data_IF_846822024138
#
_entry.id   IF_846822024138
#
_cell.length_a   1.000
_cell.length_b   1.000
_cell.length_c   1.000
_cell.angle_alpha   90.00
_cell.angle_beta   90.00
_cell.angle_gamma   90.00
#
_symmetry.space_group_name_H-M   'P 1'
#
loop_
_entity.id
_entity.type
_entity.pdbx_description
1 polymer ?
#
# COMPACT_ATOMS: atom_id res chain seq x y z
N UNK A 1 -42.56 -25.72 -33.13
CA UNK A 1 -42.36 -24.24 -32.32
C UNK A 1 -41.24 -24.11 -33.18
N UNK A 2 -40.58 -23.14 -33.64
CA UNK A 2 -39.93 -22.98 -34.30
C UNK A 2 -39.17 -21.96 -33.79
N UNK A 3 -38.02 -21.63 -33.98
CA UNK A 3 -36.87 -20.73 -33.29
C UNK A 3 -37.20 -19.14 -33.51
N UNK A 4 -38.40 -19.00 -34.68
CA UNK A 4 -38.37 -17.82 -35.16
C UNK A 4 -39.70 -17.09 -34.38
N UNK A 5 -40.34 -17.82 -34.22
CA UNK A 5 -41.80 -17.17 -32.54
C UNK A 5 -40.85 -16.70 -31.24
N UNK A 6 -39.84 -17.56 -30.90
CA UNK A 6 -38.65 -16.77 -29.75
C UNK A 6 -38.41 -15.29 -29.66
N UNK A 7 -38.21 -15.05 -31.41
CA UNK A 7 -37.53 -13.42 -31.28
C UNK A 7 -38.51 -12.14 -31.61
N UNK A 8 -39.87 -12.67 -32.26
CA UNK A 8 -40.88 -11.84 -32.09
C UNK A 8 -41.61 -11.76 -30.67
N UNK A 9 -41.44 -12.81 -29.46
CA UNK A 9 -42.00 -12.37 -28.35
C UNK A 9 -40.68 -11.11 -27.36
N UNK A 10 -39.77 -10.94 -27.81
CA UNK A 10 -38.42 -10.48 -27.05
C UNK A 10 -38.59 -9.19 -27.31
N UNK A 11 -39.09 -8.66 -28.88
CA UNK A 11 -39.46 -7.46 -29.18
C UNK A 11 -40.71 -6.67 -29.08
N UNK A 12 -41.72 -7.33 -28.91
CA UNK A 12 -42.60 -6.94 -28.05
C UNK A 12 -42.90 -6.51 -26.44
N UNK A 13 -41.56 -7.09 -26.05
CA UNK A 13 -41.61 -7.22 -24.51
C UNK A 13 -40.30 -5.78 -24.17
N UNK A 14 -40.21 -5.45 -25.49
CA UNK A 14 -39.33 -3.84 -25.38
C UNK A 14 -40.02 -3.05 -25.59
N UNK A 15 -40.98 -2.75 -26.37
CA UNK A 15 -41.99 -1.75 -26.15
C UNK A 15 -42.99 -1.68 -25.40
N UNK A 16 -43.20 -2.49 -24.35
CA UNK A 16 -44.31 -2.12 -23.53
C UNK A 16 -43.16 -1.51 -22.25
N UNK A 17 -41.64 -1.17 -22.23
CA UNK A 17 -40.98 -0.70 -21.26
C UNK A 17 -40.55 0.97 -21.68
N UNK A 18 -41.27 1.30 -23.35
CA UNK A 18 -41.21 2.73 -23.56
C UNK A 18 -42.16 3.61 -22.71
N UNK A 19 -43.35 3.30 -22.25
CA UNK A 19 -44.50 3.59 -21.77
C UNK A 19 -44.66 5.07 -20.35
N UNK A 20 -43.69 4.49 -19.61
CA UNK A 20 -43.27 5.37 -18.68
C UNK A 20 -41.83 5.56 -17.95
N UNK A 21 -41.50 7.08 -17.98
CA UNK A 21 -40.41 7.57 -17.46
C UNK A 21 -40.93 7.58 -16.21
N UNK A 22 -40.10 6.82 -15.59
CA UNK A 22 -40.30 6.88 -14.19
C UNK A 22 -39.52 8.24 -13.87
N UNK A 23 -40.06 9.36 -13.26
CA UNK A 23 -38.73 10.65 -13.29
C UNK A 23 -37.59 10.16 -12.66
N UNK A 24 -36.50 10.60 -13.10
CA UNK A 24 -35.84 11.08 -12.48
C UNK A 24 -36.24 11.53 -11.07
N UNK A 25 -36.66 10.96 -10.06
CA UNK A 25 -36.40 11.56 -8.79
C UNK A 25 -35.20 11.36 -8.01
N UNK A 26 -33.91 12.42 -8.06
CA UNK A 26 -32.62 12.72 -7.59
C UNK A 26 -32.75 11.93 -5.98
N UNK A 27 -31.73 11.15 -6.23
CA UNK A 27 -31.36 10.20 -5.21
C UNK A 27 -31.81 11.16 -3.86
N UNK A 28 -32.91 10.63 -2.93
CA UNK A 28 -33.03 10.71 -2.14
C UNK A 28 -32.88 9.77 -0.94
N UNK A 29 -32.05 10.93 -0.23
CA UNK A 29 -30.65 10.16 0.80
C UNK A 29 -31.64 9.96 2.07
N UNK A 30 -32.92 10.52 2.35
CA UNK A 30 -33.75 10.50 3.78
C UNK A 30 -34.41 8.74 3.62
N UNK A 31 -34.86 8.67 2.55
CA UNK A 31 -35.51 7.73 1.88
C UNK A 31 -34.49 6.57 2.02
N UNK A 32 -33.55 6.45 1.36
CA UNK A 32 -32.21 5.59 1.40
C UNK A 32 -31.83 5.27 2.99
N UNK A 33 -31.66 6.18 3.47
CA UNK A 33 -31.40 5.89 5.16
C UNK A 33 -33.03 5.31 6.15
N UNK A 34 -34.34 5.93 5.71
CA UNK A 34 -35.28 5.32 6.65
C UNK A 34 -35.38 3.85 6.06
N UNK A 35 -35.07 3.15 4.62
CA UNK A 35 -35.12 2.09 4.34
C UNK A 35 -33.79 0.63 4.74
N UNK A 36 -32.68 1.59 5.11
CA UNK A 36 -31.78 1.07 5.39
C UNK A 36 -32.31 0.96 7.23
N UNK A 37 -32.68 1.96 7.67
CA UNK A 37 -33.09 1.95 9.41
C UNK A 37 -33.97 0.63 9.35
N UNK A 38 -35.38 0.27 8.08
CA UNK A 38 -36.17 -0.62 8.47
C UNK A 38 -35.54 -1.52 8.29
N UNK A 39 -34.45 -2.06 7.10
CA UNK A 39 -33.71 -3.44 7.08
C UNK A 39 -33.03 -3.87 8.64
N UNK A 40 -32.33 -2.62 9.27
CA UNK A 40 -31.66 -2.99 10.03
C UNK A 40 -32.28 -3.13 11.12
N UNK A 41 -33.44 -3.10 11.35
CA UNK A 41 -34.39 -3.52 12.56
C UNK A 41 -34.58 -4.61 12.05
N UNK A 42 -35.76 -5.06 11.07
CA UNK A 42 -35.99 -6.79 10.80
C UNK A 42 -34.68 -7.37 10.86
N UNK A 43 -33.59 -7.20 10.55
CA UNK A 43 -31.90 -7.97 10.69
C UNK A 43 -31.30 -7.76 11.40
N UNK A 44 -30.96 -8.01 12.52
CA UNK A 44 -30.29 -7.54 14.14
C UNK A 44 -28.96 -8.45 13.61
N UNK A 45 -28.79 -9.15 12.69
CA UNK A 45 -27.52 -10.32 12.70
C UNK A 45 -26.61 -9.16 11.37
N UNK A 46 -27.49 -8.10 10.67
CA UNK A 46 -26.85 -7.45 9.79
C UNK A 46 -25.58 -6.12 10.01
N UNK A 47 -26.63 -5.70 11.04
CA UNK A 47 -25.43 -4.72 12.12
C UNK A 47 -24.17 -5.49 12.36
N UNK A 48 -24.58 -6.80 12.67
CA UNK A 48 -23.66 -7.33 13.72
C UNK A 48 -22.22 -7.86 12.84
N UNK A 49 -22.88 -8.32 11.57
CA UNK A 49 -22.33 -8.75 10.55
C UNK A 49 -21.07 -7.65 9.79
N UNK A 50 -22.01 -6.22 9.28
CA UNK A 50 -21.17 -5.27 8.98
C UNK A 50 -19.99 -4.86 10.54
N UNK A 51 -20.58 -4.57 11.93
CA UNK A 51 -19.31 -4.45 12.15
C UNK A 51 -18.28 -5.43 12.63
N UNK A 52 -18.00 -6.84 12.54
CA UNK A 52 -17.14 -7.73 12.16
C UNK A 52 -16.22 -7.16 11.78
N UNK A 53 -16.90 -6.90 10.35
CA UNK A 53 -15.93 -6.76 8.70
C UNK A 53 -15.26 -5.80 9.27
N UNK A 54 -16.08 -4.72 9.67
CA UNK A 54 -15.41 -3.61 9.92
C UNK A 54 -13.76 -3.71 11.02
N UNK A 55 -13.97 -3.88 12.21
CA UNK A 55 -13.57 -4.57 13.09
C UNK A 55 -12.26 -5.75 12.66
N UNK A 56 -12.60 -6.45 11.58
CA UNK A 56 -11.38 -6.92 11.10
C UNK A 56 -10.50 -6.48 10.24
N UNK A 57 -11.13 -5.48 9.33
CA UNK A 57 -10.62 -4.73 8.25
C UNK A 57 -9.43 -4.16 8.84
N UNK A 58 -10.05 -3.15 10.19
CA UNK A 58 -9.57 -2.50 10.92
C UNK A 58 -8.18 -2.67 11.54
N UNK A 59 -8.29 -4.28 12.30
CA UNK A 59 -7.13 -4.91 12.86
C UNK A 59 -6.24 -5.26 11.73
N UNK A 60 -6.52 -5.59 10.03
CA UNK A 60 -5.59 -5.66 9.30
C UNK A 60 -4.81 -4.72 9.08
N UNK A 61 -5.41 -3.17 8.71
CA UNK A 61 -5.00 -1.95 8.02
C UNK A 61 -4.19 -1.81 9.13
N UNK A 62 -4.33 -1.62 10.66
CA UNK A 62 -3.37 -1.73 11.51
C UNK A 62 -2.14 -2.23 11.46
N UNK A 63 -2.42 -3.59 11.23
CA UNK A 63 -1.17 -4.64 11.46
C UNK A 63 -0.96 -4.31 10.37
N UNK A 64 -0.94 -4.32 9.05
CA UNK A 64 -0.16 -4.18 8.06
C UNK A 64 0.80 -2.30 7.68
N UNK A 65 -0.29 -1.73 8.52
CA UNK A 65 0.63 -0.74 8.69
C UNK A 65 1.89 -0.87 9.30
N UNK A 66 1.60 -1.83 10.90
CA UNK A 66 2.86 -2.03 11.62
C UNK A 66 4.03 -2.39 11.23
N UNK A 67 3.47 -3.36 10.11
CA UNK A 67 4.70 -3.90 9.71
C UNK A 67 5.21 -3.06 8.16
N UNK A 68 5.05 -2.91 7.69
CA UNK A 68 5.18 -1.67 6.85
C UNK A 68 6.34 -0.36 7.07
N UNK A 69 5.23 -0.09 8.27
CA UNK A 69 6.48 1.20 9.21
C UNK A 69 7.68 0.71 9.68
N UNK A 70 7.73 -0.14 10.28
CA UNK A 70 8.59 -1.02 10.74
C UNK A 70 9.76 -1.32 9.79
N UNK A 71 9.39 -1.98 8.51
CA UNK A 71 10.04 -2.21 7.59
C UNK A 71 10.96 -0.85 6.96
N UNK A 72 10.22 0.03 6.84
CA UNK A 72 10.49 1.36 6.32
C UNK A 72 11.73 2.25 6.98
N UNK A 73 11.26 2.59 8.66
CA UNK A 73 11.94 2.92 9.24
C UNK A 73 13.30 2.08 9.70
N UNK A 74 13.31 0.55 9.48
CA UNK A 74 14.89 0.59 9.96
C UNK A 74 15.73 0.66 8.62
N UNK A 75 14.67 0.55 7.26
CA UNK A 75 15.36 1.08 5.99
C UNK A 75 16.29 2.59 6.45
N UNK A 76 15.72 3.37 7.19
CA UNK A 76 15.95 4.85 6.81
C UNK A 76 17.42 4.64 8.03
N UNK A 77 17.15 3.65 9.01
CA UNK A 77 18.16 4.39 10.33
C UNK A 77 19.45 3.36 9.77
N UNK A 78 19.17 2.51 8.56
CA UNK A 78 20.30 1.56 8.12
C UNK A 78 21.13 2.86 7.06
N UNK A 79 20.70 3.38 6.00
CA UNK A 79 20.79 3.99 5.17
C UNK A 79 21.40 5.41 6.01
N UNK A 80 20.57 6.02 7.10
CA UNK A 80 21.21 7.45 8.27
C UNK A 80 23.13 6.87 8.49
N UNK A 81 23.31 5.91 8.92
CA UNK A 81 24.23 5.26 9.19
C UNK A 81 25.20 5.15 8.78
N UNK A 82 24.72 5.02 7.32
CA UNK A 82 25.42 4.63 6.22
C UNK A 82 26.06 6.38 5.69
N UNK A 83 25.05 6.69 5.27
CA UNK A 83 25.22 8.04 5.19
C UNK A 83 26.07 8.66 5.84
N UNK A 84 26.11 9.15 7.37
CA UNK A 84 26.63 9.37 8.69
C UNK A 84 28.23 8.95 8.29
N UNK A 85 28.83 7.46 8.32
CA UNK A 85 29.95 6.81 7.51
C UNK A 85 30.78 7.43 6.31
N UNK A 86 30.02 7.54 5.60
CA UNK A 86 30.65 8.42 4.45
C UNK A 86 30.95 9.90 4.27
N UNK A 87 29.97 10.48 5.51
CA UNK A 87 30.78 12.01 5.10
C UNK A 87 32.00 11.77 6.17
N UNK A 88 31.94 10.74 7.39
CA UNK A 88 33.05 10.67 7.81
C UNK A 88 34.30 10.81 7.21
N UNK A 89 33.89 9.59 6.03
CA UNK A 89 35.35 9.33 5.49
C UNK A 89 35.63 9.98 4.48
N UNK A 90 34.72 11.20 3.57
CA UNK A 90 34.58 11.92 2.86
C UNK A 90 35.41 13.11 3.50
N UNK A 91 35.16 12.94 4.86
CA UNK A 91 35.95 14.51 5.20
C UNK A 91 37.23 14.51 6.49
N UNK A 92 37.44 12.87 6.06
CA UNK A 92 38.74 12.53 6.50
C UNK A 92 38.72 12.36 7.97
N UNK A 93 37.54 11.81 8.48
CA UNK A 93 37.94 11.46 9.94
C UNK A 93 38.11 10.37 10.01
N UNK A 94 37.63 8.91 8.75
CA UNK A 94 37.73 7.56 9.20
C UNK A 94 38.63 7.11 7.70
N UNK A 95 39.56 5.91 7.87
CA UNK A 95 39.90 5.75 6.55
C UNK A 95 39.10 4.54 5.90
N UNK A 96 39.05 4.66 4.59
CA UNK A 96 38.11 3.43 4.16
C UNK A 96 38.62 2.11 4.50
N UNK A 97 40.40 1.95 4.60
CA UNK A 97 40.45 0.76 4.90
C UNK A 97 40.44 0.33 6.41
N UNK A 98 39.73 1.19 7.61
CA UNK A 98 39.08 1.02 8.62
C UNK A 98 38.94 -0.98 9.05
N UNK A 99 39.80 -1.63 9.79
CA UNK A 99 38.84 -3.21 9.85
C UNK A 99 37.90 -3.20 10.79
N UNK A 100 36.63 -3.68 9.49
CA UNK A 100 35.46 -4.21 10.05
C UNK A 100 33.87 -3.04 9.32
N UNK A 101 34.73 -2.02 8.38
CA UNK A 101 33.56 -1.18 7.76
C UNK A 101 32.81 -1.88 6.93
N UNK A 102 34.08 -3.01 6.13
CA UNK A 102 33.69 -4.13 4.43
C UNK A 102 32.35 -4.77 5.16
N UNK A 103 33.11 -5.33 6.75
CA UNK A 103 31.96 -6.50 7.34
C UNK A 103 30.71 -5.87 7.77
N UNK A 104 30.88 -4.45 8.08
CA UNK A 104 29.30 -3.73 9.03
C UNK A 104 28.44 -3.98 7.78
N UNK A 105 29.18 -2.91 6.36
CA UNK A 105 28.19 -3.02 5.44
C UNK A 105 27.55 -4.06 4.90
N UNK A 106 28.49 -4.92 5.13
CA UNK A 106 28.28 -6.45 4.30
C UNK A 106 27.03 -6.76 4.95
N UNK A 107 26.70 -7.48 6.50
CA UNK A 107 25.60 -7.08 7.34
C UNK A 107 24.31 -6.19 7.20
N UNK A 108 24.26 -4.98 7.31
CA UNK A 108 23.61 -4.08 7.28
C UNK A 108 22.72 -4.55 5.79
N UNK A 109 23.36 -4.92 4.51
CA UNK A 109 22.98 -4.95 3.27
C UNK A 109 22.32 -6.06 3.26
N UNK A 110 22.90 -7.02 4.27
CA UNK A 110 22.00 -8.11 4.34
C UNK A 110 20.61 -8.17 4.87
N UNK A 111 20.80 -7.28 6.07
CA UNK A 111 19.55 -6.88 6.90
C UNK A 111 18.55 -6.34 6.30
N UNK A 112 18.67 -5.83 4.93
CA UNK A 112 17.85 -5.01 4.38
C UNK A 112 17.06 -5.99 2.87
N UNK A 113 17.47 -7.10 2.36
CA UNK A 113 17.35 -7.86 1.42
C UNK A 113 15.64 -8.35 2.61
N UNK A 114 14.89 -8.42 3.37
CA UNK A 114 13.93 -9.00 3.67
C UNK A 114 12.72 -7.35 3.93
N UNK A 115 13.36 -6.42 3.39
CA UNK A 115 12.35 -4.86 3.31
C UNK A 115 11.48 -5.02 2.29
N UNK A 116 11.92 -5.55 1.22
CA UNK A 116 10.74 -5.46 -0.27
C UNK A 116 9.49 -6.12 -0.11
N UNK A 117 9.86 -7.63 0.71
CA UNK A 117 9.00 -8.48 1.20
C UNK A 117 7.76 -8.14 1.92
N UNK A 118 8.28 -7.59 3.80
CA UNK A 118 7.72 -7.31 4.68
C UNK A 118 6.76 -5.26 3.71
N UNK A 119 6.91 -4.76 3.02
CA UNK A 119 6.49 -3.29 2.48
C UNK A 119 5.59 -3.66 1.63
N UNK A 120 5.89 -4.53 0.95
CA UNK A 120 4.72 -5.45 -0.31
C UNK A 120 4.15 -6.12 1.18
N UNK A 121 4.18 -7.03 1.89
CA UNK A 121 3.60 -7.43 2.57
C UNK A 121 2.54 -6.58 3.64
N UNK A 122 3.37 -5.80 4.10
CA UNK A 122 2.24 -4.51 4.57
C UNK A 122 1.35 -3.95 3.87
N UNK A 123 1.57 -3.83 2.73
CA UNK A 123 0.48 -3.34 1.80
C UNK A 123 -0.33 -3.74 1.38
N UNK A 124 -0.28 -5.28 1.18
CA UNK A 124 -0.98 -6.54 0.72
C UNK A 124 -2.20 -6.54 2.16
N UNK A 125 -1.49 -6.51 2.93
CA UNK A 125 -2.42 -6.74 4.44
C UNK A 125 -3.58 -4.81 4.56
N UNK A 126 -2.96 -4.39 4.33
CA UNK A 126 -3.42 -3.02 3.87
C UNK A 126 -5.08 -3.15 2.96
N UNK A 127 -4.26 -3.68 2.11
CA UNK A 127 -5.22 -3.68 0.92
C UNK A 127 -6.24 -4.67 1.16
N UNK A 128 -6.34 -5.91 1.85
CA UNK A 128 -7.33 -6.85 2.61
C UNK A 128 -7.90 -6.09 3.83
N UNK A 129 -7.11 -5.37 4.37
CA UNK A 129 -7.92 -4.35 5.56
C UNK A 129 -9.16 -3.79 5.25
N UNK A 130 -8.83 -2.72 3.84
CA UNK A 130 -9.85 -1.72 3.41
C UNK A 130 -10.78 -2.23 2.50
N UNK A 131 -10.35 -3.84 2.14
CA UNK A 131 -11.18 -4.26 1.23
C UNK A 131 -12.53 -4.46 1.91
N UNK A 132 -11.88 -5.66 3.01
CA UNK A 132 -12.86 -5.95 4.41
C UNK A 132 -13.59 -4.52 4.80
N UNK A 133 -13.22 -3.62 5.44
CA UNK A 133 -14.08 -2.15 5.97
C UNK A 133 -14.65 -1.59 4.79
N UNK A 134 -14.32 -1.89 3.32
CA UNK A 134 -15.32 -1.45 2.28
C UNK A 134 -16.61 -2.52 1.90
N UNK A 135 -16.38 -3.82 2.10
CA UNK A 135 -17.24 -4.89 1.66
C UNK A 135 -18.42 -4.61 2.00
N UNK A 136 -18.85 -4.27 2.99
CA UNK A 136 -20.18 -3.70 3.63
C UNK A 136 -21.10 -2.84 2.98
N UNK A 137 -20.48 -1.88 2.27
CA UNK A 137 -20.85 -1.11 1.74
C UNK A 137 -21.58 -1.75 0.34
N UNK A 138 -21.25 -2.60 -0.37
CA UNK A 138 -21.86 -3.09 -1.36
C UNK A 138 -23.10 -4.16 -0.79
N UNK A 139 -23.37 -4.48 0.30
CA UNK A 139 -24.42 -4.88 1.03
C UNK A 139 -25.96 -3.91 1.14
N UNK A 140 -24.71 -2.50 1.62
CA UNK A 140 -25.63 -1.11 1.81
C UNK A 140 -25.92 -0.80 0.53
N UNK A 141 -25.66 -0.92 -0.48
CA UNK A 141 -25.56 -0.30 -2.10
C UNK A 141 -27.30 -1.24 -1.97
N UNK A 142 -26.59 -2.27 -2.35
CA UNK A 142 -28.06 -3.49 -2.75
C UNK A 142 -29.24 -3.27 -2.34
N UNK A 143 -29.14 -2.32 -0.28
CA UNK A 143 -30.54 -2.89 -0.21
C UNK A 143 -31.28 -1.53 -0.26
N UNK A 144 -30.61 -0.59 -1.06
CA UNK A 144 -30.89 0.75 -1.16
C UNK A 144 -31.14 1.16 -2.80
N UNK A 145 -31.20 -0.02 -3.38
CA UNK A 145 -31.82 -0.03 -5.05
C UNK A 145 -30.96 0.99 -5.76
N UNK A 146 -29.50 1.22 -5.38
CA UNK A 146 -28.77 2.08 -5.98
C UNK A 146 -28.17 1.54 -7.41
N UNK A 147 -28.29 1.77 -8.42
CA UNK A 147 -27.13 0.66 -9.56
C UNK A 147 -26.05 0.31 -9.10
N UNK A 148 -25.52 -0.65 -8.63
CA UNK A 148 -24.20 -0.83 -8.38
C UNK A 148 -23.17 -1.46 -9.46
N UNK A 149 -22.72 -0.09 -9.97
CA UNK A 149 -21.42 -0.60 -10.75
C UNK A 149 -20.72 -1.90 -9.71
N UNK A 150 -20.38 -2.53 -10.45
CA UNK A 150 -20.26 -4.08 -10.10
C UNK A 150 -19.42 -4.42 -8.60
N UNK A 151 -19.87 -3.87 -7.66
CA UNK A 151 -19.24 -3.43 -6.63
C UNK A 151 -18.04 -4.03 -5.88
N UNK A 152 -17.56 -5.16 -6.17
CA UNK A 152 -16.66 -5.73 -5.86
C UNK A 152 -15.32 -5.22 -6.57
N UNK A 153 -16.07 -4.48 -8.48
CA UNK A 153 -14.98 -4.37 -8.70
C UNK A 153 -14.35 -3.13 -8.29
N UNK A 154 -15.43 -2.30 -8.04
CA UNK A 154 -15.18 -0.85 -7.08
C UNK A 154 -14.03 -0.98 -5.84
N UNK A 155 -14.17 -2.18 -5.26
CA UNK A 155 -14.04 -2.75 -4.04
C UNK A 155 -12.98 -3.48 -3.97
N UNK A 156 -12.34 -3.86 -4.81
CA UNK A 156 -11.07 -4.15 -5.50
C UNK A 156 -9.84 -3.52 -5.66
N UNK A 157 -10.76 -2.63 -6.50
CA UNK A 157 -9.85 -1.71 -7.25
C UNK A 157 -9.17 -0.48 -6.73
N UNK A 158 -10.71 0.32 -5.72
CA UNK A 158 -10.59 1.69 -4.57
C UNK A 158 -9.67 0.85 -3.81
N UNK A 159 -9.70 0.17 -2.82
CA UNK A 159 -9.26 -0.33 -2.14
C UNK A 159 -7.75 -0.89 -2.40
N UNK A 160 -7.41 -1.38 -3.77
CA UNK A 160 -6.03 -1.48 -3.56
C UNK A 160 -5.56 -0.25 -4.16
N UNK A 161 -6.22 0.96 -4.86
CA UNK A 161 -5.52 1.62 -5.15
C UNK A 161 -5.33 2.41 -3.39
N UNK A 162 -6.39 2.95 -2.92
CA UNK A 162 -6.29 3.71 -1.99
C UNK A 162 -5.15 3.31 -0.97
N UNK A 163 -4.84 1.70 -1.16
CA UNK A 163 -3.41 1.26 -0.45
C UNK A 163 -2.59 1.89 -0.77
N UNK A 164 -2.45 2.10 -1.97
CA UNK A 164 -1.32 2.52 -2.74
C UNK A 164 -1.05 3.86 -2.10
N UNK A 165 -2.13 4.50 -2.28
CA UNK A 165 -2.08 6.01 -1.88
C UNK A 165 -1.69 6.21 0.03
N UNK A 166 -2.30 5.22 0.62
CA UNK A 166 -1.54 5.65 2.29
C UNK A 166 -0.12 4.93 2.00
N UNK A 167 0.24 3.71 1.36
CA UNK A 167 2.08 3.55 1.51
C UNK A 167 2.77 4.45 1.06
N UNK A 168 2.39 5.02 -0.19
CA UNK A 168 3.13 6.61 -0.70
C UNK A 168 3.30 7.65 0.49
N UNK A 169 1.92 8.08 0.96
CA UNK A 169 1.99 8.78 1.80
C UNK A 169 2.99 8.72 3.15
N UNK A 170 2.91 7.06 3.85
CA UNK A 170 3.59 6.62 4.85
C UNK A 170 5.18 6.82 4.53
N UNK A 171 5.47 6.43 3.03
CA UNK A 171 7.00 6.51 2.61
C UNK A 171 7.44 7.86 3.11
N UNK A 172 6.43 8.63 2.23
CA UNK A 172 6.79 10.13 2.58
C UNK A 172 7.01 10.70 4.10
N UNK A 173 6.20 10.34 5.01
CA UNK A 173 6.38 10.96 6.15
C UNK A 173 7.94 9.45 6.74
N UNK A 174 8.22 9.00 6.35
CA UNK A 174 9.45 8.07 7.13
C UNK A 174 10.77 8.53 6.33
N UNK A 175 10.31 9.20 5.06
CA UNK A 175 11.82 9.11 4.44
C UNK A 175 11.74 10.69 4.26
N UNK A 176 11.04 11.53 5.00
CA UNK A 176 10.86 13.07 4.95
C UNK A 176 12.70 13.28 5.43
N UNK A 177 13.25 12.67 6.19
CA UNK A 177 14.42 13.24 7.27
C UNK A 177 15.42 12.52 6.33
N UNK A 178 15.65 11.66 5.80
CA UNK A 178 17.01 11.68 5.46
C UNK A 178 16.73 11.43 4.01
N UNK A 179 15.90 11.61 3.03
CA UNK A 179 15.55 11.60 1.42
C UNK A 179 14.66 12.76 1.12
N UNK A 180 14.58 13.90 1.55
CA UNK A 180 13.85 14.69 1.19
C UNK A 180 12.83 14.75 -0.69
N UNK A 181 13.90 14.68 -0.94
CA UNK A 181 13.63 14.82 -2.98
C UNK A 181 12.26 13.43 -2.90
N UNK A 182 13.19 12.12 -2.64
CA UNK A 182 12.31 10.72 -2.68
C UNK A 182 10.80 11.39 -1.95
N UNK A 183 11.22 11.56 -0.36
CA UNK A 183 9.99 12.03 0.32
C UNK A 183 8.78 12.40 -0.58
N UNK A 184 9.34 13.83 -0.92
CA UNK A 184 8.55 14.74 -1.73
C UNK A 184 7.80 13.97 -2.87
N UNK A 185 8.64 13.15 -3.70
CA UNK A 185 8.13 12.28 -5.26
C UNK A 185 6.72 11.49 -4.23
N UNK A 186 7.12 10.85 -3.32
CA UNK A 186 6.14 10.08 -2.79
C UNK A 186 5.05 10.75 -2.33
N UNK A 187 4.98 12.05 -1.70
CA UNK A 187 3.72 12.77 -1.26
C UNK A 187 2.93 13.60 -2.08
N UNK A 188 3.70 13.99 -3.65
CA UNK A 188 2.96 14.00 -4.81
C UNK A 188 2.08 12.75 -5.18
N UNK A 189 2.78 11.70 -5.16
CA UNK A 189 2.20 10.66 -5.91
C UNK A 189 0.98 10.73 -4.69
N UNK A 190 0.98 10.41 -3.54
CA UNK A 190 -0.30 9.99 -3.11
C UNK A 190 -1.23 11.43 -2.80
N UNK A 191 -0.83 12.17 -2.58
CA UNK A 191 -2.01 13.61 -3.29
C UNK A 191 -2.52 13.71 -4.00
N UNK A 192 -1.83 13.40 -5.36
CA UNK A 192 -2.72 13.65 -6.48
C UNK A 192 -3.16 11.68 -6.72
N UNK A 193 -3.12 11.04 -6.09
CA UNK A 193 -4.09 9.60 -5.97
C UNK A 193 -5.20 9.67 -5.23
N UNK A 194 -5.14 10.09 -4.03
CA UNK A 194 -6.18 10.16 -3.21
C UNK A 194 -7.18 11.69 -3.88
N UNK A 195 -6.31 12.41 -4.60
CA UNK A 195 -7.39 13.98 -5.36
C UNK A 195 -8.27 12.94 -6.38
N UNK A 196 -7.60 11.75 -7.11
CA UNK A 196 -8.38 11.05 -7.85
C UNK A 196 -9.36 10.09 -7.96
N UNK A 197 -9.08 9.84 -6.42
CA UNK A 197 -10.42 8.67 -5.33
C UNK A 197 -11.78 9.35 -6.24
N UNK A 198 -12.02 10.78 -5.73
CA UNK A 198 -13.58 11.02 -6.01
C UNK A 198 -14.34 11.05 -6.92
N UNK A 199 -13.38 11.21 -8.06
CA UNK A 199 -14.08 10.70 -8.94
C UNK A 199 -14.92 9.56 -9.70
N UNK A 200 -14.18 8.92 -9.22
CA UNK A 200 -14.81 7.10 -9.38
C UNK A 200 -14.76 7.04 -10.75
N UNK A 201 -13.77 7.57 -11.99
CA UNK A 201 -13.10 7.09 -12.99
C UNK A 201 -12.26 6.05 -13.48
N UNK A 202 -12.42 5.20 -13.46
CA UNK A 202 -11.66 4.33 -13.61
C UNK A 202 -10.43 4.40 -14.73
N UNK A 203 -10.49 4.81 -15.57
CA UNK A 203 -9.57 4.78 -16.95
C UNK A 203 -9.02 6.46 -16.43
N UNK A 204 -9.06 7.20 -15.53
CA UNK A 204 -7.78 8.13 -14.83
C UNK A 204 -7.49 7.57 -13.47
N UNK A 205 -7.74 6.49 -13.41
CA UNK A 205 -7.29 5.72 -12.29
C UNK A 205 -5.92 4.80 -12.67
N UNK A 206 -6.08 3.99 -13.83
CA UNK A 206 -5.31 3.27 -14.74
C UNK A 206 -4.31 4.04 -15.04
N UNK A 207 -4.67 5.66 -15.90
CA UNK A 207 -3.48 6.14 -16.20
C UNK A 207 -2.81 6.77 -15.33
N UNK A 208 -3.44 7.16 -14.14
CA UNK A 208 -2.36 7.50 -12.54
C UNK A 208 -1.54 6.44 -12.50
N UNK A 209 -1.78 5.33 -12.59
CA UNK A 209 -1.29 4.11 -11.77
C UNK A 209 -0.07 3.54 -12.56
N UNK A 210 -0.09 3.96 -14.06
CA UNK A 210 0.86 4.01 -15.77
C UNK A 210 1.84 5.06 -14.67
N UNK A 211 1.31 6.55 -14.77
CA UNK A 211 2.16 7.13 -14.77
C UNK A 211 3.27 6.81 -12.94
N UNK A 212 2.38 6.52 -11.90
CA UNK A 212 2.90 6.59 -10.88
C UNK A 212 4.13 5.39 -10.93
N UNK A 213 3.64 4.12 -11.39
CA UNK A 213 4.64 3.17 -11.61
C UNK A 213 5.97 3.75 -12.18
N UNK A 214 5.22 3.78 -13.68
CA UNK A 214 6.66 4.56 -14.65
C UNK A 214 7.32 5.50 -14.04
N UNK A 215 6.46 6.50 -13.59
CA UNK A 215 7.33 7.44 -13.05
C UNK A 215 8.65 7.15 -11.87
N UNK A 216 7.75 6.58 -10.84
CA UNK A 216 8.80 5.60 -9.60
C UNK A 216 9.74 5.01 -10.18
N UNK A 217 9.32 3.89 -11.25
CA UNK A 217 10.85 3.16 -11.90
C UNK A 217 11.41 4.34 -12.37
N UNK A 218 11.36 4.95 -12.75
CA UNK A 218 12.28 6.13 -13.90
C UNK A 218 13.20 6.46 -12.98
N UNK A 219 12.58 7.50 -11.63
CA UNK A 219 13.34 8.17 -10.81
C UNK A 219 14.01 7.39 -9.86
N UNK A 220 13.23 6.28 -9.22
CA UNK A 220 14.54 4.94 -8.40
C UNK A 220 15.57 4.79 -8.77
N UNK A 221 14.97 4.04 -10.16
CA UNK A 221 15.85 2.91 -10.76
C UNK A 221 16.61 3.46 -11.89
N UNK A 222 15.99 4.05 -13.31
CA UNK A 222 16.73 3.93 -14.13
C UNK A 222 17.57 5.20 -14.16
N UNK A 223 17.17 6.66 -13.29
CA UNK A 223 17.98 8.08 -13.38
C UNK A 223 19.57 7.66 -12.71
N UNK A 224 19.42 7.01 -11.17
CA UNK A 224 21.06 6.55 -10.61
C UNK A 224 21.59 5.31 -10.64
N UNK A 225 20.91 4.55 -11.73
CA UNK A 225 21.80 3.44 -12.84
C UNK A 225 22.61 4.42 -13.79
N UNK A 226 21.53 5.51 -14.55
CA UNK A 226 22.29 6.52 -15.54
C UNK A 226 23.39 6.84 -15.41
N UNK A 227 23.36 7.48 -13.76
CA UNK A 227 24.62 8.59 -13.80
C UNK A 227 25.73 7.71 -13.26
N UNK A 228 25.49 5.83 -12.68
CA UNK A 228 26.56 5.16 -12.06
C UNK A 228 27.35 4.76 -13.33
N UNK A 229 26.62 4.77 -14.61
CA UNK A 229 27.12 4.00 -16.16
C UNK A 229 28.03 4.94 -16.58
N UNK A 230 27.56 6.36 -16.39
CA UNK A 230 28.13 7.48 -17.20
C UNK A 230 29.54 8.12 -15.98
N UNK A 231 29.88 8.02 -15.05
CA UNK A 231 30.71 8.44 -14.03
C UNK A 231 30.46 9.35 -13.99
N UNK A 232 29.18 10.30 -14.07
CA UNK A 232 28.34 11.11 -13.61
C UNK A 232 28.57 11.46 -11.70
N UNK A 233 28.84 12.40 -11.32
CA UNK A 233 28.24 13.30 -10.33
C UNK A 233 26.84 12.97 -9.71
N UNK A 234 26.31 12.01 -9.13
CA UNK A 234 25.21 12.46 -8.65
C UNK A 234 24.20 13.92 -8.32
N UNK A 235 23.49 14.53 -9.16
CA UNK A 235 22.83 15.62 -8.57
C UNK A 235 21.91 15.74 -7.07
N UNK A 236 22.32 16.31 -5.98
CA UNK A 236 21.38 16.45 -4.46
C UNK A 236 19.68 15.69 -5.08
N UNK A 237 19.38 16.03 -5.93
CA UNK A 237 17.92 15.33 -6.48
C UNK A 237 17.34 13.99 -6.57
N UNK A 238 18.72 13.53 -7.18
CA UNK A 238 18.66 12.10 -7.63
C UNK A 238 19.04 11.37 -6.30
N UNK A 239 17.95 10.97 -5.44
CA UNK A 239 17.63 10.57 -4.10
C UNK A 239 17.25 9.08 -4.19
N UNK A 240 17.90 7.79 -3.92
CA UNK A 240 18.06 6.21 -3.88
C UNK A 240 17.08 6.07 -2.36
N UNK A 241 15.96 5.24 -2.53
CA UNK A 241 15.77 5.16 -0.82
C UNK A 241 15.98 3.57 -0.91
N UNK A 242 17.34 3.08 -1.54
CA UNK A 242 17.85 1.66 -1.15
C UNK A 242 17.63 0.62 -2.09
N UNK A 243 18.02 -0.39 -1.96
CA UNK A 243 17.57 -1.40 -3.07
C UNK A 243 15.95 -2.05 -2.44
N UNK A 244 15.47 -2.57 -3.75
CA UNK A 244 14.08 -3.04 -3.71
C UNK A 244 14.18 -4.08 -4.51
N UNK A 245 15.39 -4.70 -4.89
CA UNK A 245 15.03 -5.96 -5.49
C UNK A 245 14.51 -6.77 -4.92
N UNK A 246 13.52 -7.37 -5.56
CA UNK A 246 12.84 -8.92 -5.31
C UNK A 246 13.48 -9.86 -5.94
N UNK A 247 14.05 -10.93 -4.77
CA UNK A 247 14.61 -12.41 -5.29
C UNK A 247 13.60 -13.20 -5.45
N UNK A 248 13.39 -13.82 -6.46
CA UNK A 248 12.24 -14.75 -6.22
C UNK A 248 12.94 -16.46 -6.06
N UNK A 249 14.15 -16.31 -5.31
CA UNK A 249 14.95 -17.89 -4.89
C UNK A 249 14.13 -18.07 -3.59
N UNK A 250 13.90 -19.11 -3.16
CA UNK A 250 13.17 -19.12 -1.68
C UNK A 250 14.35 -19.48 -0.64
N UNK A 251 15.41 -19.92 -1.23
CA UNK A 251 16.75 -19.82 -0.53
C UNK A 251 17.18 -19.31 -0.14
N UNK A 252 17.43 -17.99 -0.65
CA UNK A 252 17.39 -16.46 -0.29
C UNK A 252 16.54 -15.76 0.52
N UNK A 253 15.61 -16.08 0.13
CA UNK A 253 14.40 -16.01 1.15
C UNK A 253 14.44 -16.10 2.64
N UNK A 254 14.72 -17.85 2.69
CA UNK A 254 14.86 -18.52 4.28
C UNK A 254 15.92 -18.01 5.04
N UNK A 255 17.05 -17.66 4.32
CA UNK A 255 18.56 -17.10 4.99
C UNK A 255 17.94 -15.88 5.29
N UNK A 256 17.47 -14.90 4.60
CA UNK A 256 17.36 -13.34 5.08
C UNK A 256 16.23 -13.09 5.95
N UNK A 257 15.63 -13.90 6.07
CA UNK A 257 14.66 -14.48 7.50
C UNK A 257 15.18 -14.54 8.37
N UNK A 258 15.66 -15.42 8.27
CA UNK A 258 16.27 -16.77 9.36
C UNK A 258 18.19 -15.35 10.27
N UNK A 259 18.58 -14.94 9.56
CA UNK A 259 19.52 -13.71 9.49
C UNK A 259 19.02 -12.44 10.45
N UNK A 260 17.90 -11.66 9.70
CA UNK A 260 17.36 -10.88 10.28
C UNK A 260 16.45 -11.25 11.49
N UNK A 261 16.19 -12.57 11.55
CA UNK A 261 15.46 -12.58 13.18
C UNK A 261 16.59 -12.76 13.91
N UNK A 262 17.91 -13.39 13.66
CA UNK A 262 18.84 -13.45 14.87
C UNK A 262 19.58 -12.79 14.77
N UNK A 263 19.63 -11.46 13.59
CA UNK A 263 19.97 -10.05 14.30
C UNK A 263 19.39 -9.21 15.54
N UNK A 264 17.70 -9.31 14.91
CA UNK A 264 17.28 -8.62 15.96
C UNK A 264 17.43 -9.25 17.44
N UNK A 265 17.27 -11.02 17.41
CA UNK A 265 17.48 -11.01 19.03
C UNK A 265 18.26 -11.60 19.63
N UNK A 266 19.58 -11.13 18.49
CA UNK A 266 21.03 -10.27 19.46
C UNK A 266 21.22 -9.29 19.59
N UNK A 267 20.14 -8.35 18.78
CA UNK A 267 19.98 -6.97 19.29
C UNK A 267 19.41 -6.68 20.70
N UNK A 268 18.59 -7.14 20.52
CA UNK A 268 17.77 -7.05 21.76
C UNK A 268 17.87 -7.76 23.13
N UNK A 269 19.29 -8.98 22.96
CA UNK A 269 19.46 -9.68 24.31
C UNK A 269 20.49 -8.64 24.45
N UNK A 270 21.80 -8.02 23.96
CA UNK A 270 22.19 -7.61 23.64
C UNK A 270 22.15 -5.80 24.50
N UNK A 271 20.89 -5.26 24.04
CA UNK A 271 20.36 -4.14 24.40
C UNK A 271 19.41 -4.87 26.20
N UNK A 272 19.65 -5.60 26.49
CA UNK A 272 18.88 -6.03 27.32
C UNK A 272 20.15 -5.25 28.79
N UNK A 273 20.23 -4.59 29.53
CA UNK A 273 21.03 -4.70 30.70
C UNK A 273 21.54 -5.92 31.75
N UNK A 274 22.78 -6.32 31.18
CA UNK A 274 23.25 -7.33 32.28
C UNK A 274 23.27 -7.36 33.82
N UNK A 275 22.69 -6.18 34.34
CA UNK A 275 22.63 -5.87 35.56
C UNK A 275 21.36 -6.44 35.90
N UNK A 276 20.17 -7.00 34.75
CA UNK A 276 18.97 -7.23 35.49
C UNK A 276 18.53 -8.72 35.69
N UNK A 277 19.83 -9.62 35.42
CA UNK A 277 20.12 -10.78 35.48
C UNK A 277 21.08 -11.02 36.85
N UNK A 278 21.19 -10.06 37.44
CA UNK A 278 21.67 -10.64 39.03
C UNK A 278 21.20 -10.32 40.24
N UNK A 279 19.75 -10.32 40.03
CA UNK A 279 18.48 -10.16 40.61
C UNK A 279 17.46 -11.14 40.99
N UNK A 280 17.91 -12.12 40.38
CA UNK A 280 16.70 -13.67 40.34
C UNK A 280 17.75 -14.59 40.64
#
# INVERSE_FOLDING_TARGET
>A
MTLRDASSQSYAMLEDMEGENPHHEGFNFRHALSELAAYSAENPDFAAGVGIWMMVGFTLLIAGLILFLFSEIKAVLVCRDQDFRKSLVDAGYMSPSAAGIADLEMRESRSMIPRPYLSVGGMMIIYLGLSCVLYPICDILDIIDLPAVPCILLITVGSFFASFCIITFWLAVVWSCTRPWAALAFLIISLSGNLLLPTGSPILVVIWMIVAFGGGYFYFKYIPEQYALNGDERPAWVQDVGDYTISLDPGEWGDAASVSYQNTVDDVMRGMPSEATGLL
#
